data_IF_871636090115
#
_entry.id   IF_871636090115
#
_cell.length_a   1.000
_cell.length_b   1.000
_cell.length_c   1.000
_cell.angle_alpha   90.00
_cell.angle_beta   90.00
_cell.angle_gamma   90.00
#
_symmetry.space_group_name_H-M   'P 1'
#
loop_
_entity.id
_entity.type
_entity.pdbx_description
1 polymer ?
#
# COMPACT_ATOMS: atom_id res chain seq x y z
N UNK A 1 8.88 -23.81 -11.74
CA UNK A 1 7.38 -24.28 -11.50
C UNK A 1 6.36 -23.31 -11.28
N UNK A 2 5.23 -22.77 -12.10
CA UNK A 2 4.39 -21.69 -11.75
C UNK A 2 3.75 -22.03 -10.68
N UNK A 3 4.05 -21.11 -9.56
CA UNK A 3 2.95 -20.80 -8.29
C UNK A 3 1.37 -20.59 -8.66
N UNK A 4 0.81 -21.24 -8.02
CA UNK A 4 -0.99 -21.08 -8.45
C UNK A 4 -0.92 -19.85 -7.87
N UNK A 5 -2.07 -19.57 -8.43
CA UNK A 5 -3.26 -17.70 -8.50
C UNK A 5 -3.40 -17.53 -6.76
N UNK A 6 -4.13 -18.94 -6.51
CA UNK A 6 -4.43 -19.19 -5.19
C UNK A 6 -3.52 -19.10 -4.18
N UNK A 7 -2.87 -19.45 -4.31
CA UNK A 7 -1.18 -19.21 -3.42
C UNK A 7 -0.69 -18.57 -3.39
N UNK A 8 -0.48 -17.47 -4.39
CA UNK A 8 -0.26 -15.42 -3.80
C UNK A 8 -0.72 -15.28 -3.73
N UNK A 9 -2.32 -15.48 -3.52
CA UNK A 9 -3.65 -14.71 -3.20
C UNK A 9 -3.75 -15.18 -1.96
N UNK A 10 -3.21 -16.24 -1.35
CA UNK A 10 -3.35 -16.40 0.11
C UNK A 10 -2.16 -15.84 0.64
N UNK A 11 -0.69 -15.92 0.60
CA UNK A 11 0.62 -15.17 0.83
C UNK A 11 0.12 -13.72 1.26
N UNK A 12 -0.41 -12.74 -0.07
CA UNK A 12 -0.85 -11.85 0.64
C UNK A 12 -1.68 -11.33 1.60
N UNK A 13 -2.42 -12.11 1.64
CA UNK A 13 -3.40 -12.11 3.01
C UNK A 13 -3.03 -12.40 4.15
N UNK A 14 -2.36 -13.08 4.10
CA UNK A 14 -1.16 -13.73 5.30
C UNK A 14 -0.02 -12.72 5.60
N UNK A 15 0.39 -11.75 4.38
CA UNK A 15 0.76 -10.91 4.97
C UNK A 15 0.33 -9.51 5.49
N UNK A 16 -0.77 -9.42 4.75
CA UNK A 16 -1.62 -8.04 5.51
C UNK A 16 -2.06 -8.65 6.99
N UNK A 17 -2.59 -9.46 7.28
CA UNK A 17 -2.84 -10.40 8.39
C UNK A 17 -1.33 -10.22 9.17
N UNK A 18 -0.55 -10.52 9.26
CA UNK A 18 0.79 -10.28 9.88
C UNK A 18 1.23 -8.96 9.76
N UNK A 19 0.91 -7.87 9.39
CA UNK A 19 1.04 -6.54 9.13
C UNK A 19 0.81 -5.74 10.61
N UNK A 20 -1.14 -6.17 10.44
CA UNK A 20 -1.84 -5.29 11.35
C UNK A 20 -1.32 -6.61 12.66
N UNK A 21 -0.76 -7.78 12.74
CA UNK A 21 -0.47 -8.11 14.07
C UNK A 21 0.93 -7.72 14.76
N UNK A 22 1.50 -6.63 13.97
CA UNK A 22 2.87 -6.12 14.42
C UNK A 22 4.02 -7.64 14.27
N UNK A 23 3.76 -8.31 13.64
CA UNK A 23 4.68 -9.41 12.83
C UNK A 23 5.54 -9.34 11.34
N UNK A 24 6.12 -8.00 11.75
CA UNK A 24 6.32 -7.30 10.66
C UNK A 24 7.57 -8.33 9.30
N UNK A 25 8.51 -9.45 10.26
CA UNK A 25 9.47 -10.40 9.40
C UNK A 25 8.62 -11.24 8.60
N UNK A 26 7.74 -11.42 9.41
CA UNK A 26 6.92 -12.45 8.87
C UNK A 26 6.32 -12.27 7.70
N UNK A 27 5.65 -10.72 7.79
CA UNK A 27 4.76 -10.04 6.33
C UNK A 27 5.69 -9.28 5.24
N UNK A 28 7.50 -9.55 5.51
CA UNK A 28 8.49 -9.15 4.52
C UNK A 28 8.46 -10.72 3.88
N UNK A 29 8.77 -11.57 4.76
CA UNK A 29 8.75 -12.91 3.72
C UNK A 29 7.72 -13.02 2.53
N UNK A 30 6.71 -12.89 3.73
CA UNK A 30 5.11 -13.22 2.62
C UNK A 30 5.34 -12.67 1.19
N UNK A 31 5.03 -11.38 1.84
CA UNK A 31 4.92 -9.89 0.40
C UNK A 31 6.55 -10.62 -0.72
N UNK A 32 7.74 -10.91 -0.08
CA UNK A 32 8.84 -11.08 -1.19
C UNK A 32 8.53 -12.59 -1.48
N UNK A 33 7.79 -13.62 -1.07
CA UNK A 33 7.44 -14.58 -1.65
C UNK A 33 6.30 -14.43 -2.75
N UNK A 34 5.68 -13.80 -2.55
CA UNK A 34 4.90 -13.24 -3.40
C UNK A 34 5.02 -12.94 -4.78
N UNK A 35 5.46 -11.85 -4.20
CA UNK A 35 6.81 -11.17 -5.35
C UNK A 35 7.60 -12.00 -5.74
N UNK A 36 8.58 -12.56 -5.73
CA UNK A 36 9.28 -13.29 -6.59
C UNK A 36 8.36 -14.80 -7.10
N UNK A 37 6.90 -15.13 -6.74
CA UNK A 37 6.09 -15.51 -7.46
C UNK A 37 5.48 -15.07 -8.66
N UNK A 38 5.09 -13.27 -8.96
CA UNK A 38 4.85 -12.42 -9.71
C UNK A 38 5.26 -11.46 -9.71
N UNK A 39 6.56 -11.22 -10.38
CA UNK A 39 7.88 -10.79 -10.57
C UNK A 39 7.36 -9.26 -11.15
N UNK A 40 6.52 -9.42 -12.20
CA UNK A 40 5.57 -8.37 -13.24
C UNK A 40 4.38 -7.81 -12.82
N UNK A 41 4.35 -7.96 -11.27
CA UNK A 41 3.06 -7.21 -10.85
C UNK A 41 3.49 -6.27 -9.73
N UNK A 42 2.47 -5.55 -9.83
CA UNK A 42 3.06 -4.00 -8.72
C UNK A 42 2.42 -4.91 -7.12
N UNK A 43 1.15 -5.59 -6.94
CA UNK A 43 0.44 -5.94 -5.64
C UNK A 43 1.35 -6.55 -5.19
N UNK A 44 2.56 -7.24 -4.95
CA UNK A 44 3.53 -7.51 -3.75
C UNK A 44 4.18 -6.10 -3.31
N UNK A 45 4.62 -5.32 -3.92
CA UNK A 45 5.11 -4.13 -4.12
C UNK A 45 4.24 -2.98 -3.30
N UNK A 46 2.79 -3.25 -3.34
CA UNK A 46 2.14 -2.05 -2.56
C UNK A 46 1.52 -2.68 -1.14
N UNK A 47 1.93 -3.75 -0.92
CA UNK A 47 1.90 -4.67 0.16
C UNK A 47 3.26 -4.52 1.32
N UNK A 48 4.13 -4.33 0.10
CA UNK A 48 5.70 -3.89 1.23
C UNK A 48 5.63 -2.18 1.60
N UNK A 49 5.05 -1.84 0.66
CA UNK A 49 4.43 0.07 0.77
C UNK A 49 3.83 -0.03 2.33
N UNK A 50 2.65 -0.82 2.37
CA UNK A 50 2.09 -0.85 3.09
C UNK A 50 2.51 -0.92 4.75
N UNK A 51 3.68 -2.17 4.72
CA UNK A 51 4.31 -2.43 5.62
C UNK A 51 5.19 -1.14 5.94
N UNK A 52 5.43 -0.55 5.09
CA UNK A 52 6.28 0.37 5.82
C UNK A 52 5.54 1.10 5.87
N UNK A 53 4.68 1.71 5.38
CA UNK A 53 3.42 2.92 6.24
C UNK A 53 3.48 2.64 7.92
N UNK A 54 3.11 1.13 8.19
CA UNK A 54 2.54 1.08 9.39
C UNK A 54 4.00 0.54 10.03
N UNK A 55 5.07 0.71 9.66
CA UNK A 55 6.75 0.89 10.66
C UNK A 55 6.91 1.97 10.69
N UNK A 56 5.88 2.79 10.56
CA UNK A 56 6.27 4.46 10.65
C UNK A 56 7.55 4.75 9.46
N UNK A 57 7.25 4.41 8.19
CA UNK A 57 8.47 4.77 7.22
C UNK A 57 7.91 5.07 6.06
N UNK A 58 7.20 6.10 6.12
CA UNK A 58 6.44 6.51 5.27
C UNK A 58 7.08 6.92 3.82
N UNK A 59 8.26 7.75 3.83
CA UNK A 59 9.47 8.16 2.84
C UNK A 59 9.70 6.68 1.72
N UNK A 60 9.97 5.58 2.80
CA UNK A 60 10.65 4.33 2.07
C UNK A 60 8.99 4.44 1.37
N UNK A 61 8.04 4.02 1.90
CA UNK A 61 6.99 3.65 0.75
C UNK A 61 6.80 4.38 -0.19
N UNK A 62 6.79 5.45 0.10
CA UNK A 62 7.46 6.68 -1.33
C UNK A 62 7.54 6.29 -2.17
N UNK A 63 8.67 5.80 -2.04
CA UNK A 63 10.11 5.48 -2.97
C UNK A 63 10.02 4.27 -3.59
N UNK A 64 9.35 3.09 -2.94
CA UNK A 64 8.80 2.09 -3.24
C UNK A 64 7.93 1.64 -4.15
N UNK A 65 6.84 2.95 -4.16
CA UNK A 65 5.68 3.27 -4.77
C UNK A 65 5.70 3.70 -6.34
N UNK A 66 6.87 4.68 -6.18
CA UNK A 66 7.11 5.48 -7.26
C UNK A 66 8.04 5.39 -8.11
N UNK A 67 9.39 4.36 -7.58
CA UNK A 67 10.57 3.68 -8.51
C UNK A 67 9.45 2.31 -8.67
N UNK A 68 9.28 1.35 -7.94
CA UNK A 68 8.58 -0.24 -8.23
C UNK A 68 7.02 -0.49 -9.19
N UNK A 69 6.66 0.12 -7.95
CA UNK A 69 4.93 0.00 -8.39
C UNK A 69 3.92 0.57 -9.61
N UNK A 70 4.79 1.69 -9.75
CA UNK A 70 4.22 2.86 -10.22
C UNK A 70 5.07 2.26 -12.11
N UNK A 71 6.09 1.64 -11.64
CA UNK A 71 7.07 1.05 -12.98
C UNK A 71 6.07 0.23 -13.66
N UNK A 72 5.95 -0.88 -12.68
CA UNK A 72 5.06 -1.94 -12.65
C UNK A 72 3.79 -1.81 -13.39
N UNK A 73 3.29 -1.18 -12.91
CA UNK A 73 1.50 -0.68 -13.39
C UNK A 73 1.65 1.14 -13.41
N UNK A 74 1.65 1.55 -14.40
CA UNK A 74 1.99 3.14 -14.05
C UNK A 74 0.69 3.92 -14.54
N UNK A 75 -0.77 3.50 -14.79
CA UNK A 75 -1.78 3.80 -14.82
C UNK A 75 -2.57 3.15 -13.80
N UNK A 76 -2.03 2.33 -12.60
CA UNK A 76 -2.50 1.95 -11.69
C UNK A 76 -3.43 2.97 -10.76
N UNK A 77 -4.35 3.02 -10.68
CA UNK A 77 -4.94 3.96 -9.55
C UNK A 77 -4.86 4.20 -8.53
N UNK A 78 -4.72 2.50 -8.56
CA UNK A 78 -4.57 2.45 -6.64
C UNK A 78 -3.56 1.99 -6.44
N UNK A 79 -2.10 2.22 -6.99
CA UNK A 79 -0.38 2.60 -6.96
C UNK A 79 -0.95 4.15 -6.68
N UNK A 80 -1.35 4.82 -7.79
CA UNK A 80 -1.45 6.93 -7.19
C UNK A 80 -1.88 6.90 -5.96
N UNK A 81 -3.33 6.26 -5.47
CA UNK A 81 -3.81 6.23 -4.14
C UNK A 81 -3.45 5.91 -2.96
N UNK A 82 -2.43 4.94 -2.97
CA UNK A 82 -0.99 4.51 -2.40
C UNK A 82 0.06 5.59 -1.86
N UNK A 83 0.67 6.04 -3.16
CA UNK A 83 1.47 7.15 -3.14
C UNK A 83 0.96 8.10 -2.46
N UNK A 84 -0.60 8.60 -3.00
CA UNK A 84 -0.95 9.92 -2.10
C UNK A 84 -1.43 9.52 -0.40
N UNK A 85 -1.59 8.29 0.00
CA UNK A 85 -1.81 7.83 1.61
C UNK A 85 -0.04 8.27 2.19
N UNK A 86 1.09 7.57 1.26
CA UNK A 86 2.13 7.48 1.32
C UNK A 86 2.77 8.81 1.97
N UNK A 87 2.63 9.75 0.85
CA UNK A 87 3.20 11.02 1.17
C UNK A 87 2.40 11.72 2.21
N UNK A 88 1.01 11.71 2.67
CA UNK A 88 0.46 12.10 3.65
C UNK A 88 1.14 12.05 4.66
N UNK A 89 1.60 10.50 4.89
CA UNK A 89 2.02 10.28 6.12
C UNK A 89 3.52 10.67 6.46
N UNK A 90 3.95 10.81 5.36
CA UNK A 90 5.64 11.71 5.33
C UNK A 90 5.38 12.95 5.90
N UNK A 91 4.37 13.53 5.81
CA UNK A 91 4.24 15.00 5.94
C UNK A 91 3.82 15.35 4.51
N UNK A 92 4.15 15.39 3.80
CA UNK A 92 3.88 15.71 1.96
C UNK A 92 2.58 16.06 1.95
N UNK A 93 1.37 16.87 2.92
CA UNK A 93 0.23 16.82 2.72
C UNK A 93 -0.82 17.28 1.90
N UNK A 94 0.16 18.40 1.14
CA UNK A 94 -0.59 18.79 0.09
C UNK A 94 -0.64 18.51 -1.24
N UNK A 95 0.88 17.73 -1.90
CA UNK A 95 1.13 16.78 -2.62
C UNK A 95 -0.41 15.38 -2.52
N UNK A 96 0.24 14.89 -1.27
CA UNK A 96 -0.62 13.95 -1.10
C UNK A 96 -2.17 14.05 -1.06
N UNK A 97 -2.54 14.47 -0.40
CA UNK A 97 -4.07 15.37 -0.53
C UNK A 97 -4.27 15.81 -2.50
N UNK A 98 -3.85 16.33 -3.09
CA UNK A 98 -3.98 16.69 -3.97
C UNK A 98 -4.22 15.64 -5.04
N UNK A 99 -3.32 14.14 -4.97
CA UNK A 99 -3.17 13.18 -5.77
C UNK A 99 -4.77 12.58 -5.13
N UNK A 100 -5.36 12.24 -3.89
CA UNK A 100 -5.87 11.55 -3.29
C UNK A 100 -7.78 12.21 -3.64
N UNK A 101 -7.52 14.13 -3.65
CA UNK A 101 -8.68 14.45 -3.92
C UNK A 101 -9.28 14.62 -5.45
N UNK A 102 -7.96 14.40 -6.92
CA UNK A 102 -8.47 13.34 -7.93
C UNK A 102 -8.77 12.19 -8.22
N UNK A 103 -8.48 11.79 -7.48
CA UNK A 103 -8.76 10.40 -7.52
C UNK A 103 -10.06 10.02 -7.28
N UNK A 104 -10.53 10.84 -6.11
CA UNK A 104 -11.54 10.79 -5.18
C UNK A 104 -12.84 11.27 -6.54
N UNK A 105 -12.67 12.46 -7.41
CA UNK A 105 -13.72 12.97 -8.17
C UNK A 105 -13.64 12.62 -9.71
N UNK A 106 -12.22 11.62 -9.85
CA UNK A 106 -12.22 11.55 -11.52
C UNK A 106 -11.79 9.93 -11.97
N UNK A 107 -10.99 9.29 -10.36
CA UNK A 107 -10.86 7.94 -11.06
C UNK A 107 -11.98 7.21 -11.23
N UNK A 108 -11.35 5.99 -12.32
CA UNK A 108 -12.46 5.04 -12.82
C UNK A 108 -12.30 3.37 -12.18
N UNK A 109 -11.15 3.29 -11.44
CA UNK A 109 -11.10 2.23 -10.39
C UNK A 109 -11.80 2.50 -9.24
N UNK A 110 -12.75 1.60 -9.01
CA UNK A 110 -13.95 1.76 -7.92
C UNK A 110 -13.18 1.54 -6.09
N UNK A 111 -12.08 0.72 -6.15
CA UNK A 111 -11.41 0.68 -5.10
C UNK A 111 -10.56 2.27 -4.54
N UNK A 112 -9.53 1.97 -5.43
CA UNK A 112 -8.98 3.23 -5.85
C UNK A 112 -9.66 4.56 -5.08
N UNK A 113 -10.91 4.88 -6.12
CA UNK A 113 -11.70 5.85 -5.50
C UNK A 113 -12.49 5.68 -4.06
N UNK A 114 -12.73 4.64 -3.35
CA UNK A 114 -13.50 4.68 -2.19
C UNK A 114 -12.10 4.44 -1.00
N UNK A 115 -10.82 4.58 -1.35
CA UNK A 115 -9.50 4.84 -0.63
C UNK A 115 -9.32 5.78 -0.74
N UNK A 116 -9.63 6.91 -1.85
CA UNK A 116 -9.02 8.15 -1.99
C UNK A 116 -9.79 9.30 -1.16
N UNK A 117 -11.65 8.60 -1.24
CA UNK A 117 -12.41 9.53 -1.01
C UNK A 117 -12.66 9.32 1.00
N UNK A 118 -12.05 7.98 1.35
CA UNK A 118 -12.03 7.79 2.82
C UNK A 118 -10.45 8.84 3.23
N UNK A 119 -9.34 8.57 2.81
CA UNK A 119 -8.54 9.60 2.89
C UNK A 119 -8.55 10.36 3.25
N UNK A 120 -9.10 11.31 2.09
CA UNK A 120 -8.99 12.83 1.93
C UNK A 120 -9.61 13.61 3.33
N UNK A 121 -10.57 12.68 3.78
CA UNK A 121 -11.97 12.76 4.73
C UNK A 121 -11.04 12.79 5.98
N UNK A 122 -9.72 12.31 6.12
CA UNK A 122 -9.28 11.88 7.61
C UNK A 122 -8.11 12.94 7.61
N UNK A 123 -8.06 13.87 9.02
CA UNK A 123 -7.16 14.54 9.10
C UNK A 123 -5.72 13.58 9.14
N UNK A 124 -4.53 13.99 9.19
CA UNK A 124 -3.23 13.39 9.13
C UNK A 124 -2.99 12.62 10.24
N UNK A 125 -3.44 13.23 11.41
CA UNK A 125 -2.77 12.85 12.68
C UNK A 125 -3.93 11.22 13.11
N UNK A 126 -5.01 10.97 12.15
CA UNK A 126 -5.42 10.06 12.49
C UNK A 126 -5.70 8.90 11.17
N UNK A 127 -4.20 9.37 10.18
CA UNK A 127 -3.58 8.52 9.30
C UNK A 127 -2.44 7.45 9.62
N UNK A 128 -2.33 7.78 10.67
CA UNK A 128 -1.34 7.13 11.65
C UNK A 128 -1.76 5.51 12.05
N UNK A 129 -1.43 4.84 11.87
CA UNK A 129 -1.27 3.40 12.26
C UNK A 129 -1.47 3.36 13.47
N UNK A 130 -2.65 2.74 13.91
CA UNK A 130 -3.32 2.55 15.07
C UNK A 130 -3.17 1.03 15.29
N UNK A 131 -1.91 0.62 15.53
CA UNK A 131 -1.60 -0.94 15.89
C UNK A 131 -2.72 -1.28 17.31
N UNK A 132 -2.67 -2.09 17.04
CA UNK A 132 -3.60 -3.29 18.10
C UNK A 132 -2.52 -3.36 18.83
N UNK A 133 -2.88 -3.08 20.27
CA UNK A 133 -2.72 -3.35 21.65
C UNK A 133 -2.08 -5.17 21.83
N UNK A 134 -1.39 -5.88 21.42
CA UNK A 134 -1.65 -6.81 21.50
C UNK A 134 -1.48 -7.12 23.15
N UNK A 135 -2.61 -7.79 23.75
CA UNK A 135 -3.03 -7.89 25.15
C UNK A 135 -2.26 -9.36 25.55
#
# INVERSE_FOLDING_TARGET
METPAELVRLLMRLGYWSVWHGLYGEAAALFDGARAARPESEVPVLGMAVLAMVMQRPEAAVELLRNEAAALAPRSELVRAHIGCALRLAGEEEEGRRILDQLSSEGRDADARLMAANLVRLPAEQLKPQLAKVL
#
